data_IF_782507920201
#
_entry.id   IF_782507920201
#
_cell.length_a   1.000
_cell.length_b   1.000
_cell.length_c   1.000
_cell.angle_alpha   90.00
_cell.angle_beta   90.00
_cell.angle_gamma   90.00
#
_symmetry.space_group_name_H-M   'P 1'
#
loop_
_entity.id
_entity.type
_entity.pdbx_description
1 polymer ?
#
# COMPACT_ATOMS: atom_id res chain seq x y z
N UNK A 1 21.62 -16.30 -4.86
CA UNK A 1 20.35 -16.16 -3.87
C UNK A 1 19.83 -15.32 -4.39
N UNK A 2 18.86 -15.10 -5.78
CA UNK A 2 17.98 -13.31 -5.80
C UNK A 2 17.44 -13.13 -4.36
N UNK A 3 16.66 -11.98 -4.97
CA UNK A 3 15.89 -11.04 -4.19
C UNK A 3 14.55 -11.66 -4.26
N UNK A 4 14.11 -12.31 -4.93
CA UNK A 4 13.09 -13.14 -4.74
C UNK A 4 13.27 -14.69 -3.85
N UNK A 5 14.57 -15.18 -3.79
CA UNK A 5 14.64 -16.45 -2.99
C UNK A 5 14.91 -16.00 -2.02
N UNK A 6 15.73 -14.17 -1.31
CA UNK A 6 15.70 -14.15 -0.24
C UNK A 6 14.53 -13.87 0.95
N UNK A 7 13.63 -13.34 -0.15
CA UNK A 7 12.11 -13.17 0.12
C UNK A 7 11.54 -14.51 0.67
N UNK A 8 11.27 -15.25 0.22
CA UNK A 8 10.79 -16.87 -0.17
C UNK A 8 11.67 -17.46 0.81
N UNK A 9 12.92 -17.24 1.41
CA UNK A 9 13.46 -18.19 2.52
C UNK A 9 13.02 -17.41 3.80
N UNK A 10 12.65 -15.53 3.92
CA UNK A 10 11.91 -15.29 5.47
C UNK A 10 10.52 -15.51 5.17
N UNK A 11 9.51 -15.55 4.27
CA UNK A 11 8.55 -16.18 4.29
C UNK A 11 8.35 -17.82 4.79
N UNK A 12 8.97 -18.25 4.44
CA UNK A 12 8.95 -19.82 4.68
C UNK A 12 9.74 -19.77 6.29
N UNK A 13 10.96 -18.75 6.71
CA UNK A 13 10.84 -18.96 8.75
C UNK A 13 9.38 -18.78 9.11
N UNK A 14 8.85 -17.11 8.53
CA UNK A 14 7.36 -17.23 9.02
C UNK A 14 6.48 -18.51 9.41
N UNK A 15 6.65 -18.75 8.72
CA UNK A 15 5.87 -20.13 8.35
C UNK A 15 5.83 -21.81 9.46
N UNK A 16 7.40 -21.33 9.23
CA UNK A 16 7.95 -22.90 9.83
C UNK A 16 8.43 -22.54 11.72
N UNK A 17 8.28 -21.11 11.86
CA UNK A 17 7.74 -20.73 12.90
C UNK A 17 6.44 -20.48 13.57
N UNK A 18 5.11 -20.50 12.21
CA UNK A 18 3.84 -21.01 12.91
C UNK A 18 3.72 -19.42 13.25
N UNK A 19 4.18 -18.50 12.94
CA UNK A 19 3.90 -17.18 13.26
C UNK A 19 2.83 -16.50 11.77
N UNK A 20 2.84 -17.42 10.65
CA UNK A 20 1.52 -17.33 9.75
C UNK A 20 1.42 -18.68 9.13
N UNK A 21 0.56 -18.48 8.92
CA UNK A 21 -0.53 -19.73 8.04
C UNK A 21 -0.93 -19.87 6.85
N UNK A 22 0.53 -20.36 5.64
CA UNK A 22 -0.54 -20.22 3.97
C UNK A 22 -1.86 -20.23 3.52
N UNK A 23 -2.72 -20.30 3.06
CA UNK A 23 -4.02 -20.33 2.86
C UNK A 23 -3.33 -20.74 1.24
N UNK A 24 -3.34 -21.92 0.45
CA UNK A 24 -3.57 -22.69 -0.61
C UNK A 24 -4.76 -21.51 -1.64
N UNK A 25 -4.27 -21.69 -2.77
CA UNK A 25 -5.49 -21.34 -3.92
C UNK A 25 -5.92 -22.48 -4.05
N UNK A 26 -7.13 -22.74 -4.47
CA UNK A 26 -8.64 -23.52 -5.24
C UNK A 26 -7.76 -24.73 -6.13
N UNK A 27 -6.70 -23.90 -6.87
CA UNK A 27 -6.24 -24.70 -8.17
C UNK A 27 -5.27 -24.45 -8.60
N UNK A 28 -3.86 -23.77 -7.94
CA UNK A 28 -2.34 -23.94 -8.54
C UNK A 28 -2.06 -24.00 -7.70
N UNK A 29 -1.69 -25.20 -6.26
CA UNK A 29 -0.79 -25.52 -5.68
C UNK A 29 0.13 -24.07 -4.36
N UNK A 30 -0.41 -22.95 -5.09
CA UNK A 30 0.51 -21.69 -4.83
C UNK A 30 0.02 -21.20 -3.92
N UNK A 31 0.33 -20.68 -2.48
CA UNK A 31 0.18 -19.95 -1.37
C UNK A 31 -0.52 -18.42 -2.09
N UNK A 32 -1.87 -18.47 -2.14
CA UNK A 32 -2.83 -17.34 -2.45
C UNK A 32 -3.13 -16.06 -1.06
N UNK A 33 -2.94 -16.32 -0.02
CA UNK A 33 -3.06 -15.97 1.26
C UNK A 33 -2.27 -16.54 2.49
N UNK A 34 -2.52 -15.35 3.50
CA UNK A 34 -1.89 -16.03 4.56
C UNK A 34 -2.71 -15.69 5.63
N UNK A 35 -2.60 -16.27 6.69
CA UNK A 35 -3.78 -15.67 8.04
C UNK A 35 -2.55 -16.08 9.35
N UNK A 36 -3.04 -15.08 10.40
CA UNK A 36 -2.19 -15.07 11.47
C UNK A 36 -2.80 -15.33 12.38
N UNK A 37 -2.24 -16.32 13.53
CA UNK A 37 -2.99 -16.75 14.68
C UNK A 37 -3.41 -15.40 15.63
N UNK A 38 -4.83 -15.51 16.56
CA UNK A 38 -4.97 -14.47 17.12
C UNK A 38 -3.57 -13.75 18.71
N UNK A 39 -2.76 -14.86 18.87
CA UNK A 39 -1.80 -14.80 19.88
C UNK A 39 -0.76 -14.18 19.48
N UNK A 40 -0.62 -14.23 17.88
CA UNK A 40 0.52 -13.40 17.28
C UNK A 40 0.01 -12.04 16.69
N UNK A 41 -1.04 -11.70 16.19
CA UNK A 41 -1.55 -10.41 16.26
C UNK A 41 -1.59 -9.22 17.35
N UNK A 42 -2.30 -10.06 18.53
CA UNK A 42 -2.03 -9.68 19.41
C UNK A 42 -0.12 -8.95 20.18
N UNK A 43 0.22 -10.05 19.75
CA UNK A 43 1.66 -9.67 19.89
C UNK A 43 2.43 -8.73 19.22
N UNK A 44 2.17 -8.66 17.59
CA UNK A 44 2.42 -7.81 16.88
C UNK A 44 1.82 -5.86 17.03
N UNK A 45 0.85 -5.66 17.58
CA UNK A 45 -0.42 -4.59 18.05
C UNK A 45 0.89 -4.29 18.85
N UNK A 46 1.04 -5.38 19.82
CA UNK A 46 2.08 -4.83 21.70
C UNK A 46 3.37 -4.03 21.03
N UNK A 47 4.06 -4.99 20.31
CA UNK A 47 5.14 -4.84 19.74
C UNK A 47 5.15 -3.10 18.89
N UNK A 48 4.43 -3.18 17.37
CA UNK A 48 4.33 -2.00 16.97
C UNK A 48 3.93 -0.84 17.87
N UNK A 49 3.03 -0.86 18.63
CA UNK A 49 2.74 0.32 19.80
C UNK A 49 3.85 0.51 20.21
N UNK A 50 4.74 -0.18 21.14
CA UNK A 50 5.98 -0.09 22.09
C UNK A 50 6.99 0.60 21.17
N UNK A 51 7.08 0.47 19.85
CA UNK A 51 7.92 0.54 18.81
C UNK A 51 7.98 2.03 18.16
N UNK A 52 7.00 2.40 17.84
CA UNK A 52 6.00 3.39 17.17
C UNK A 52 5.63 2.86 15.58
N UNK A 53 6.11 1.96 15.79
CA UNK A 53 6.14 0.92 14.13
C UNK A 53 5.16 1.56 13.36
N UNK A 54 4.22 1.66 13.28
CA UNK A 54 2.94 1.85 12.28
C UNK A 54 1.73 2.82 13.25
N UNK A 55 1.53 3.81 13.11
CA UNK A 55 0.55 4.27 13.26
C UNK A 55 -0.79 3.90 12.22
N UNK A 56 -2.32 3.72 13.18
CA UNK A 56 -3.21 3.61 12.31
C UNK A 56 -4.03 4.43 12.45
N UNK A 57 -5.13 4.47 11.00
CA UNK A 57 -5.92 6.08 11.87
C UNK A 57 -7.30 4.88 11.02
N UNK A 58 -8.00 4.54 11.73
CA UNK A 58 -9.70 4.14 12.04
C UNK A 58 -10.87 4.68 12.16
N UNK A 59 -10.25 6.15 12.58
CA UNK A 59 -11.30 6.99 13.35
C UNK A 59 -10.92 8.40 12.99
N UNK A 60 -11.35 9.40 12.33
CA UNK A 60 -11.50 10.82 12.41
C UNK A 60 -10.34 11.27 13.65
N UNK A 61 -10.55 10.89 14.64
CA UNK A 61 -10.29 11.14 15.74
C UNK A 61 -8.54 11.12 15.89
N UNK A 62 -8.20 9.69 15.50
CA UNK A 62 -7.16 9.18 15.70
C UNK A 62 -6.36 10.12 14.56
N UNK A 63 -6.09 10.77 13.46
CA UNK A 63 -5.67 12.00 12.76
C UNK A 63 -5.20 13.13 14.04
N UNK A 64 -5.39 12.96 14.82
CA UNK A 64 -5.58 14.60 16.04
C UNK A 64 -4.53 14.35 17.02
N UNK A 65 -4.16 12.90 17.44
CA UNK A 65 -3.30 12.59 18.40
C UNK A 65 -1.73 12.45 17.81
N UNK A 66 -1.83 13.00 16.44
CA UNK A 66 -0.39 13.13 15.72
C UNK A 66 0.82 13.81 16.52
N UNK A 67 1.50 13.22 17.91
CA UNK A 67 2.42 14.23 18.23
C UNK A 67 3.82 13.59 18.22
N UNK A 68 4.32 12.12 17.69
CA UNK A 68 5.38 11.47 17.20
C UNK A 68 6.03 11.71 16.10
N UNK A 69 7.00 11.68 15.53
CA UNK A 69 8.00 10.79 14.29
C UNK A 69 7.18 10.15 13.47
N UNK A 70 6.20 10.13 12.29
CA UNK A 70 5.65 8.89 12.12
C UNK A 70 6.00 8.73 10.60
N UNK A 71 6.66 7.36 10.46
CA UNK A 71 7.28 6.46 9.33
C UNK A 71 6.72 5.49 8.63
N UNK A 72 5.32 5.79 9.05
CA UNK A 72 4.35 4.48 8.69
C UNK A 72 2.75 4.86 9.02
N UNK A 73 1.96 4.64 7.99
CA UNK A 73 0.62 5.34 7.86
C UNK A 73 -0.05 3.84 7.38
N UNK A 74 -1.40 3.20 8.05
CA UNK A 74 -1.73 3.06 7.33
C UNK A 74 -3.31 2.96 8.02
N UNK A 75 -4.04 3.46 6.48
CA UNK A 75 -5.47 3.93 6.75
C UNK A 75 -6.87 2.99 6.44
N UNK A 76 -7.49 2.70 7.75
CA UNK A 76 -8.74 1.55 7.57
C UNK A 76 -9.90 1.91 7.73
N UNK A 77 -10.77 2.28 7.22
CA UNK A 77 -12.02 2.88 7.89
C UNK A 77 -13.24 2.02 6.65
N UNK A 78 -14.36 1.32 7.51
CA UNK A 78 -15.43 0.43 6.92
C UNK A 78 -16.60 0.80 6.76
N UNK A 79 -16.83 2.83 6.58
CA UNK A 79 -17.54 3.50 6.19
C UNK A 79 -17.88 4.77 5.40
N UNK A 80 -18.07 4.60 4.13
CA UNK A 80 -17.83 4.97 3.20
C UNK A 80 -18.14 7.11 3.29
N UNK A 81 -19.37 7.11 4.23
CA UNK A 81 -20.55 8.13 4.36
C UNK A 81 -19.46 9.34 5.47
N UNK A 82 -18.40 9.03 5.74
CA UNK A 82 -17.59 9.77 6.83
C UNK A 82 -15.92 9.95 6.71
N UNK A 83 -15.61 8.98 5.61
CA UNK A 83 -14.33 8.31 5.66
C UNK A 83 -13.36 9.72 5.78
N UNK A 84 -12.34 9.14 6.46
CA UNK A 84 -10.92 9.71 6.67
C UNK A 84 -10.72 10.02 5.56
N UNK A 85 -10.37 11.11 5.06
CA UNK A 85 -9.87 11.63 3.50
C UNK A 85 -8.03 11.31 4.43
N UNK A 86 -7.13 11.28 3.46
CA UNK A 86 -5.85 11.60 3.38
C UNK A 86 -5.55 13.28 3.40
N UNK A 87 -6.58 14.16 2.96
CA UNK A 87 -6.18 15.44 3.02
C UNK A 87 -6.42 15.90 4.65
N UNK A 88 -7.15 15.06 5.54
CA UNK A 88 -7.40 15.79 6.76
C UNK A 88 -6.24 15.18 7.61
N UNK A 89 -5.30 14.45 7.40
CA UNK A 89 -3.66 14.14 8.07
C UNK A 89 -3.58 15.65 8.23
N UNK A 90 -3.11 16.16 9.68
CA UNK A 90 -2.06 16.78 9.66
C UNK A 90 -0.68 16.45 10.56
N UNK A 91 0.16 17.28 10.45
CA UNK A 91 1.54 16.75 11.26
C UNK A 91 2.48 16.71 10.58
N UNK A 92 3.79 16.24 10.68
CA UNK A 92 4.80 16.19 9.88
C UNK A 92 4.91 15.08 9.01
N UNK A 93 4.17 15.54 7.90
CA UNK A 93 4.03 13.97 6.94
C UNK A 93 5.18 14.06 5.77
N UNK A 94 5.87 14.97 5.92
CA UNK A 94 7.19 14.74 5.09
C UNK A 94 7.90 13.32 5.69
N UNK A 95 7.88 13.06 6.85
CA UNK A 95 8.89 12.08 7.27
C UNK A 95 8.46 10.56 6.71
N UNK A 96 6.90 10.23 6.48
CA UNK A 96 6.44 9.17 6.43
C UNK A 96 6.61 8.50 5.13
N UNK A 97 7.67 7.33 5.38
CA UNK A 97 8.16 6.20 3.79
C UNK A 97 6.96 5.31 3.39
N UNK A 98 5.90 5.12 4.01
CA UNK A 98 4.97 4.19 3.72
C UNK A 98 3.25 4.58 3.92
N UNK A 99 2.72 4.36 3.45
CA UNK A 99 1.33 4.45 3.42
C UNK A 99 0.49 3.38 2.80
N UNK A 100 -0.28 2.40 3.76
CA UNK A 100 -1.21 1.42 3.03
C UNK A 100 -2.92 2.19 3.72
N UNK A 101 -3.43 1.95 2.48
CA UNK A 101 -4.99 2.75 2.44
C UNK A 101 -6.15 1.34 2.24
N UNK A 102 -6.87 1.09 3.28
CA UNK A 102 -7.85 -0.47 2.81
C UNK A 102 -9.18 0.12 3.05
N UNK A 103 -10.13 -0.43 2.19
CA UNK A 103 -11.71 0.03 2.50
C UNK A 103 -12.10 1.14 2.56
N UNK A 104 -11.03 2.41 2.33
CA UNK A 104 -11.57 3.87 2.40
C UNK A 104 -11.61 4.43 1.34
N UNK A 105 -12.53 5.37 1.23
CA UNK A 105 -12.71 6.55 -0.23
C UNK A 105 -10.96 7.08 0.08
N UNK A 106 -10.48 7.03 -0.60
CA UNK A 106 -8.75 7.86 -1.41
C UNK A 106 -9.30 8.73 -2.19
N UNK A 107 -9.50 10.43 -2.09
CA UNK A 107 -9.64 10.78 -2.73
C UNK A 107 -7.94 11.88 -2.33
N UNK A 108 -7.12 11.66 -3.50
CA UNK A 108 -5.63 11.55 -3.18
C UNK A 108 -4.66 12.78 -3.43
N UNK A 109 -4.29 13.79 -2.49
CA UNK A 109 -2.99 14.04 -3.08
C UNK A 109 -2.21 13.61 -1.59
N UNK A 110 -1.06 13.14 -2.74
CA UNK A 110 -0.04 13.25 -2.06
C UNK A 110 1.27 13.49 -1.49
N UNK A 111 1.71 14.81 -2.26
CA UNK A 111 2.75 15.78 -2.41
C UNK A 111 3.10 15.89 -1.35
N UNK A 112 2.11 16.10 0.17
CA UNK A 112 2.42 16.27 1.65
C UNK A 112 3.47 15.19 1.75
N UNK A 113 3.76 14.22 1.30
CA UNK A 113 4.70 13.13 1.17
C UNK A 113 5.76 12.80 0.37
N UNK A 114 6.56 13.85 0.92
CA UNK A 114 7.62 14.17 -0.04
C UNK A 114 8.67 13.14 0.15
N UNK A 115 9.14 12.18 0.84
CA UNK A 115 9.93 10.89 1.27
C UNK A 115 9.34 9.63 0.93
N UNK A 116 7.74 9.81 0.74
CA UNK A 116 7.35 8.19 0.31
C UNK A 116 7.66 7.44 -0.62
N UNK A 117 8.41 5.44 0.15
CA UNK A 117 8.52 5.01 -1.15
C UNK A 117 7.87 4.33 -1.48
N UNK A 118 6.58 3.93 -0.29
CA UNK A 118 5.66 2.83 -0.68
C UNK A 118 4.72 2.65 -0.14
N UNK A 119 3.37 2.98 -1.21
CA UNK A 119 2.14 3.33 -1.92
C UNK A 119 1.16 1.88 -1.52
N UNK A 120 0.63 1.54 -1.07
CA UNK A 120 -0.48 0.50 -1.04
C UNK A 120 -2.32 0.76 -0.86
N UNK A 121 -2.41 0.84 -1.96
CA UNK A 121 -3.99 1.06 -2.05
C UNK A 121 -5.09 0.33 -2.42
N UNK A 122 -5.35 -1.14 -1.24
CA UNK A 122 -5.91 -2.38 -2.02
C UNK A 122 -7.60 -1.94 -1.51
N UNK A 123 -8.87 -2.72 -1.87
CA UNK A 123 -10.18 -2.04 -1.77
C UNK A 123 -10.67 -1.03 -1.59
N UNK A 124 -10.39 -0.15 -3.16
CA UNK A 124 -10.52 1.09 -2.92
C UNK A 124 -12.35 1.36 -3.23
N UNK A 125 -12.98 2.52 -2.44
CA UNK A 125 -14.37 2.27 -2.45
C UNK A 125 -14.47 3.13 -3.29
N UNK A 126 -13.75 3.73 -4.54
CA UNK A 126 -13.54 4.83 -5.48
C UNK A 126 -13.70 4.12 -6.70
N UNK A 127 -14.48 5.24 -7.43
CA UNK A 127 -14.62 5.02 -9.16
C UNK A 127 -13.64 5.49 -9.51
N UNK A 128 -13.00 6.41 -9.34
CA UNK A 128 -11.58 7.10 -10.21
C UNK A 128 -10.54 7.18 -9.13
N UNK A 129 -10.02 6.99 -9.10
CA UNK A 129 -7.91 6.74 -8.33
C UNK A 129 -7.37 7.65 -9.68
N UNK A 130 -7.04 9.08 -8.75
CA UNK A 130 -5.98 10.04 -9.37
C UNK A 130 -4.80 9.55 -8.99
N UNK A 131 -4.11 9.47 -10.07
CA UNK A 131 -2.18 9.28 -9.48
C UNK A 131 -1.88 10.48 -9.60
N UNK A 132 -1.93 11.61 -10.58
CA UNK A 132 -1.18 12.34 -11.60
C UNK A 132 -0.16 13.37 -10.79
N UNK A 133 -0.82 13.59 -9.32
CA UNK A 133 -0.28 14.22 -8.46
C UNK A 133 1.16 13.35 -7.49
N UNK A 134 1.16 12.26 -7.91
CA UNK A 134 2.51 11.58 -7.63
C UNK A 134 3.94 11.80 -8.55
N UNK A 135 3.70 12.87 -9.14
CA UNK A 135 4.85 13.37 -10.07
C UNK A 135 5.55 14.48 -9.21
N UNK A 136 6.99 13.96 -8.38
CA UNK A 136 7.43 14.72 -7.98
C UNK A 136 8.13 13.71 -6.63
N UNK A 137 7.37 12.64 -6.35
CA UNK A 137 7.73 11.67 -5.35
C UNK A 137 8.81 10.85 -5.36
N UNK A 138 9.84 11.38 -5.10
CA UNK A 138 11.45 11.11 -6.12
C UNK A 138 11.69 9.71 -5.56
N UNK A 139 11.98 9.43 -4.63
CA UNK A 139 11.75 8.78 -3.45
C UNK A 139 11.12 7.38 -3.48
N UNK A 140 9.87 7.46 -4.37
CA UNK A 140 9.11 5.94 -4.67
C UNK A 140 9.61 4.75 -5.24
N UNK A 141 9.17 3.91 -4.24
CA UNK A 141 9.58 2.63 -4.83
C UNK A 141 8.97 1.76 -5.12
N UNK A 142 8.03 1.40 -4.54
CA UNK A 142 7.22 0.33 -4.70
C UNK A 142 5.44 1.19 -4.65
N UNK A 143 4.45 1.30 -5.53
CA UNK A 143 3.03 1.63 -5.87
C UNK A 143 2.31 -0.21 -6.28
N UNK A 144 1.10 0.18 -5.29
CA UNK A 144 0.44 -1.44 -4.85
C UNK A 144 -0.92 -0.89 -5.42
N UNK A 145 -1.91 -0.97 -6.40
CA UNK A 145 -2.96 -0.89 -6.41
C UNK A 145 -4.13 -1.79 -6.58
N UNK A 146 -5.49 -2.07 -5.50
CA UNK A 146 -6.07 -3.45 -6.32
C UNK A 146 -7.41 -3.18 -6.48
N UNK A 147 -7.79 -3.49 -6.92
CA UNK A 147 -9.99 -3.11 -7.28
C UNK A 147 -10.34 -1.80 -7.60
N UNK A 148 -9.47 -1.42 -8.43
CA UNK A 148 -9.98 -0.37 -8.62
C UNK A 148 -10.99 0.21 -9.83
N UNK A 149 -11.93 1.07 -10.82
CA UNK A 149 -12.81 0.69 -11.74
C UNK A 149 -11.66 1.63 -12.48
N UNK A 150 -11.36 2.60 -12.41
CA UNK A 150 -10.54 3.47 -13.54
C UNK A 150 -9.30 4.31 -12.47
N UNK A 151 -8.29 4.10 -13.22
CA UNK A 151 -6.75 4.46 -12.86
C UNK A 151 -6.46 5.44 -13.87
N UNK A 152 -5.67 6.21 -12.95
CA UNK A 152 -5.26 7.58 -13.89
C UNK A 152 -3.48 7.49 -13.39
N UNK A 153 -2.45 7.09 -14.14
CA UNK A 153 -1.33 7.43 -13.91
C UNK A 153 -0.61 8.65 -14.26
N UNK A 154 0.14 9.33 -13.67
CA UNK A 154 0.90 10.32 -13.56
C UNK A 154 2.04 10.37 -14.98
N UNK A 155 1.64 11.02 -15.71
CA UNK A 155 2.08 11.61 -17.13
C UNK A 155 3.89 10.99 -17.02
N UNK A 156 4.75 11.58 -16.11
CA UNK A 156 5.75 11.64 -15.99
C UNK A 156 6.40 10.53 -15.04
N UNK A 157 5.43 9.50 -14.95
CA UNK A 157 5.77 8.08 -14.09
C UNK A 157 7.53 7.73 -14.49
N UNK A 158 8.17 7.66 -15.70
CA UNK A 158 8.93 7.81 -16.09
C UNK A 158 10.17 8.37 -15.10
N UNK A 159 10.16 9.79 -14.88
CA UNK A 159 10.72 10.51 -13.84
C UNK A 159 10.65 10.02 -12.41
N UNK A 160 10.27 8.62 -12.00
CA UNK A 160 10.03 8.14 -10.51
C UNK A 160 11.43 6.78 -10.48
N UNK A 161 12.85 7.29 -11.04
CA UNK A 161 13.91 6.62 -11.13
C UNK A 161 14.11 5.96 -10.23
N UNK A 162 13.89 5.90 -9.06
CA UNK A 162 13.76 4.55 -7.84
C UNK A 162 12.69 3.72 -7.70
N UNK A 163 12.12 3.70 -8.63
CA UNK A 163 10.52 2.98 -8.49
C UNK A 163 10.77 2.02 -9.17
N UNK A 164 10.33 0.79 -8.31
CA UNK A 164 10.73 -0.76 -8.56
C UNK A 164 10.25 -1.37 -9.07
N UNK A 165 8.78 -1.57 -8.42
CA UNK A 165 7.46 -2.46 -8.96
C UNK A 165 6.55 -1.35 -8.58
N UNK A 166 5.57 -1.56 -9.85
CA UNK A 166 4.38 -1.37 -9.79
C UNK A 166 3.78 -2.59 -9.83
N UNK A 167 2.54 -2.62 -9.55
CA UNK A 167 1.52 -3.45 -9.06
C UNK A 167 -0.04 -3.27 -9.09
N UNK A 168 -0.59 -3.55 -10.27
CA UNK A 168 -2.01 -2.49 -10.41
C UNK A 168 -2.34 -3.90 -11.21
N UNK A 169 -3.98 -3.79 -10.45
CA UNK A 169 -5.06 -4.71 -10.96
C UNK A 169 -6.50 -3.46 -10.52
N UNK A 170 -7.30 -3.80 -11.45
CA UNK A 170 -8.42 -3.05 -11.79
C UNK A 170 -9.40 -3.48 -12.69
N UNK A 171 -10.29 -2.88 -13.25
CA UNK A 171 -11.34 -3.68 -14.10
C UNK A 171 -10.73 -2.95 -15.47
N UNK A 172 -11.25 -1.31 -14.95
CA UNK A 172 -10.89 -0.88 -16.62
C UNK A 172 -9.18 0.11 -16.39
N UNK A 173 -8.55 -0.08 -17.29
CA UNK A 173 -7.23 0.98 -17.41
C UNK A 173 -7.39 1.92 -18.74
N UNK A 174 -7.33 2.73 -18.42
CA UNK A 174 -6.52 3.89 -19.74
C UNK A 174 -5.39 3.11 -20.25
N UNK A 175 -5.14 2.84 -21.43
CA UNK A 175 -4.15 2.49 -22.32
C UNK A 175 -3.12 3.22 -21.22
N UNK A 176 -2.01 2.16 -20.49
CA UNK A 176 -0.94 2.52 -19.96
C UNK A 176 0.11 3.21 -21.06
N UNK A 177 -0.38 3.79 -22.00
CA UNK A 177 0.67 4.07 -22.57
C UNK A 177 2.25 5.51 -22.38
N UNK A 178 2.32 5.40 -21.31
CA UNK A 178 3.37 6.28 -20.65
C UNK A 178 4.53 4.68 -20.04
N UNK A 179 5.88 5.11 -20.56
CA UNK A 179 6.39 4.69 -20.08
C UNK A 179 7.19 4.50 -18.87
N UNK A 180 7.41 3.37 -18.43
CA UNK A 180 7.97 3.24 -16.76
C UNK A 180 9.36 3.40 -17.06
N UNK A 181 9.81 3.64 -15.57
CA UNK A 181 11.81 3.80 -15.72
C UNK A 181 11.75 2.47 -16.02
N UNK A 182 12.98 2.33 -16.43
CA UNK A 182 14.16 1.19 -16.90
C UNK A 182 14.54 0.70 -15.04
N UNK A 183 14.32 -0.84 -15.89
CA UNK A 183 14.58 -1.62 -14.68
C UNK A 183 13.15 -1.88 -13.41
N UNK A 184 11.76 -1.31 -13.59
CA UNK A 184 11.12 -1.17 -12.89
C UNK A 184 9.76 -2.30 -13.57
N UNK A 185 9.87 -3.40 -12.62
CA UNK A 185 9.09 -4.54 -12.78
C UNK A 185 7.37 -4.09 -12.83
N UNK A 186 6.77 -4.35 -13.94
CA UNK A 186 5.06 -3.76 -13.65
C UNK A 186 4.01 -4.42 -14.09
N UNK A 187 3.56 -5.00 -13.26
CA UNK A 187 2.81 -5.78 -13.21
C UNK A 187 1.14 -5.32 -13.72
N UNK A 188 0.53 -6.04 -14.54
CA UNK A 188 -0.68 -5.50 -14.68
C UNK A 188 -1.75 -6.16 -14.51
N UNK A 189 -2.68 -6.37 -14.10
CA UNK A 189 -3.97 -7.55 -14.07
C UNK A 189 -5.46 -6.89 -13.59
N UNK A 190 -5.70 -7.10 -15.17
CA UNK A 190 -7.28 -6.63 -15.79
C UNK A 190 -8.60 -7.80 -14.86
N UNK A 191 -9.52 -7.10 -14.29
CA UNK A 191 -10.04 -8.71 -13.80
C UNK A 191 -11.35 -8.19 -14.40
N UNK A 192 -12.15 -9.23 -15.16
CA UNK A 192 -13.19 -9.45 -15.91
C UNK A 192 -14.36 -9.25 -14.59
N UNK A 193 -15.80 -8.32 -15.03
CA UNK A 193 -16.59 -8.30 -14.17
C UNK A 193 -17.21 -9.62 -13.70
#
# INVERSE_FOLDING_TARGET
MDANDVAESYFNELVNRSMIQPVMADFSHEVSSCRIHDMMLDLIRSKSAEENFITVIDTPQAVTAMHKNIRRISIQHENAEHGVRLATINGPLSQVRSIAVFRCVCQASFMEFMYIRVLILKHLDTEELNLTGMCGLLYMKIVLVSRCKNLELPSQIAQLRQLKTINISGERFAPVQQKVPRGTKLFLTIRSS
#
